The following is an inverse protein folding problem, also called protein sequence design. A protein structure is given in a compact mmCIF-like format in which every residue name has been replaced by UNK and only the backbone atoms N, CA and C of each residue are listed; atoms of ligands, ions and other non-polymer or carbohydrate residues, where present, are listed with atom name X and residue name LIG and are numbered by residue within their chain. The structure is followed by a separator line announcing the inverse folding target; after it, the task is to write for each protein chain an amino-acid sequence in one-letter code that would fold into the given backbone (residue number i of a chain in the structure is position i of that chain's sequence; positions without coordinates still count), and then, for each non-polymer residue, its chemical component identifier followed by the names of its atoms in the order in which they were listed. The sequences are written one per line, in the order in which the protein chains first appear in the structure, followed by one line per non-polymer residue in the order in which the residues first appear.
data_IF_917020525483
#
_entry.id   IF_917020525483
#
_cell.length_a   1.000
_cell.length_b   1.000
_cell.length_c   1.000
_cell.angle_alpha   90.00
_cell.angle_beta   90.00
_cell.angle_gamma   90.00
#
_symmetry.space_group_name_H-M   'P 1'
#
loop_
_entity.id
_entity.type
_entity.pdbx_description
1 polymer ?
#
# COMPACT_ATOMS: atom_id res chain seq x y z
N UNK A 1 -5.55 9.97 31.82
CA UNK A 1 -4.76 11.20 30.59
C UNK A 1 -4.38 10.43 29.10
N UNK A 2 -4.24 11.01 28.04
CA UNK A 2 -3.52 10.58 27.31
C UNK A 2 -2.04 10.43 27.21
N UNK A 3 -1.44 10.77 28.42
CA UNK A 3 -0.01 10.89 28.82
C UNK A 3 -0.04 9.43 29.52
N UNK A 4 -0.94 9.23 30.46
CA UNK A 4 -0.95 7.39 30.92
C UNK A 4 -0.74 6.52 30.28
N UNK A 5 -1.85 6.79 28.89
CA UNK A 5 -1.75 5.57 28.42
C UNK A 5 -0.82 5.67 27.09
N UNK A 6 0.32 6.75 26.83
CA UNK A 6 1.82 6.83 26.30
C UNK A 6 2.41 6.11 26.87
N UNK A 7 2.62 6.32 28.21
CA UNK A 7 3.28 5.67 29.26
C UNK A 7 3.08 4.01 29.29
N UNK A 8 2.22 3.95 29.62
CA UNK A 8 1.58 2.30 29.73
C UNK A 8 1.43 1.70 28.58
N UNK A 9 1.64 2.69 27.62
CA UNK A 9 2.08 1.43 25.64
C UNK A 9 3.36 1.60 25.73
N UNK A 10 4.48 2.69 26.33
CA UNK A 10 5.63 2.36 26.14
C UNK A 10 6.58 2.56 27.11
N UNK A 11 6.76 1.50 27.84
CA UNK A 11 7.26 2.02 29.62
C UNK A 11 8.55 1.85 28.66
N UNK A 12 8.95 1.41 28.02
CA UNK A 12 10.44 1.54 27.87
C UNK A 12 11.19 2.60 26.80
N UNK A 13 9.85 3.12 26.80
CA UNK A 13 10.48 4.67 25.98
C UNK A 13 10.27 5.34 26.78
N UNK A 14 9.10 6.06 27.82
CA UNK A 14 8.69 6.85 28.91
C UNK A 14 8.11 5.65 30.22
N UNK A 15 9.25 4.82 30.68
CA UNK A 15 9.19 4.49 32.41
C UNK A 15 10.06 3.66 32.19
N UNK A 16 10.25 2.90 33.53
CA UNK A 16 11.85 1.66 33.91
C UNK A 16 11.99 0.74 33.06
N UNK A 17 10.96 0.13 32.57
CA UNK A 17 11.11 -0.98 31.59
C UNK A 17 12.25 -1.67 30.48
N UNK A 18 13.26 -2.04 30.93
CA UNK A 18 14.29 -2.35 29.84
C UNK A 18 13.69 -3.46 29.13
N UNK A 19 13.40 -3.59 27.46
CA UNK A 19 12.78 -4.58 26.45
C UNK A 19 14.68 -4.23 25.76
N UNK A 20 14.81 -5.09 25.59
CA UNK A 20 15.96 -5.97 25.27
C UNK A 20 16.20 -6.16 23.95
N UNK A 21 15.25 -6.55 23.13
CA UNK A 21 14.94 -6.67 21.86
C UNK A 21 13.16 -6.39 21.10
N UNK A 22 13.95 -5.91 19.97
CA UNK A 22 12.60 -5.80 19.37
C UNK A 22 11.26 -6.63 18.98
N UNK A 23 11.45 -7.76 19.28
CA UNK A 23 10.23 -9.00 19.24
C UNK A 23 9.86 -8.60 20.70
N UNK A 24 10.52 -8.91 21.81
CA UNK A 24 10.03 -8.55 23.18
C UNK A 24 9.32 -7.14 23.52
N UNK A 25 9.67 -6.36 22.63
CA UNK A 25 8.61 -4.79 22.54
C UNK A 25 6.92 -5.35 21.71
N UNK A 26 7.19 -5.87 20.65
CA UNK A 26 6.06 -6.21 20.04
C UNK A 26 5.22 -7.15 20.86
N UNK A 27 5.56 -8.66 21.62
CA UNK A 27 4.76 -8.88 22.68
C UNK A 27 4.74 -8.49 23.41
N UNK A 28 5.08 -7.76 24.49
CA UNK A 28 4.90 -6.58 25.25
C UNK A 28 3.70 -5.84 24.87
N UNK A 29 4.44 -5.11 24.29
CA UNK A 29 3.22 -3.74 23.40
C UNK A 29 1.42 -4.35 22.80
N UNK A 30 1.50 -5.57 22.36
CA UNK A 30 0.48 -6.53 22.45
C UNK A 30 -0.51 -6.65 23.68
N UNK A 31 0.28 -7.60 24.88
CA UNK A 31 0.15 -8.29 25.76
C UNK A 31 -0.52 -6.97 26.68
N UNK A 32 -0.31 -5.69 26.16
CA UNK A 32 -0.78 -4.53 27.16
C UNK A 32 -2.11 -3.94 26.04
N UNK A 33 -2.36 -4.35 25.23
CA UNK A 33 -3.34 -3.82 24.22
C UNK A 33 -4.65 -5.15 24.53
N UNK A 34 -3.97 -6.52 25.05
CA UNK A 34 -5.27 -7.13 25.38
C UNK A 34 -5.71 -7.03 26.81
N UNK A 35 -4.82 -6.65 27.42
CA UNK A 35 -5.85 -6.26 28.48
C UNK A 35 -6.53 -5.06 28.74
N UNK A 36 -6.85 -4.17 27.47
CA UNK A 36 -7.25 -2.69 27.27
C UNK A 36 -9.22 -3.69 26.85
N UNK A 37 -9.52 -4.73 26.83
CA UNK A 37 -10.92 -4.96 26.61
C UNK A 37 -11.22 -4.87 25.50
N UNK A 38 -10.42 -5.07 24.03
CA UNK A 38 -11.13 -4.66 22.80
C UNK A 38 -11.60 -6.14 22.18
N UNK A 39 -12.44 -5.90 21.52
CA UNK A 39 -13.63 -6.89 21.24
C UNK A 39 -12.88 -7.24 19.58
N UNK A 40 -12.26 -6.87 19.04
CA UNK A 40 -11.49 -7.11 17.81
C UNK A 40 -9.99 -6.82 18.09
N UNK A 41 -9.14 -7.85 17.11
CA UNK A 41 -7.60 -7.76 16.88
C UNK A 41 -7.86 -6.31 15.92
N UNK A 42 -8.44 -6.26 14.68
CA UNK A 42 -8.49 -5.30 14.19
C UNK A 42 -8.99 -3.65 14.52
N UNK A 43 -9.29 -3.67 15.69
CA UNK A 43 -9.75 -2.91 16.20
C UNK A 43 -8.71 -1.61 16.83
N UNK A 44 -8.95 -0.36 16.50
CA UNK A 44 -7.69 0.71 16.74
C UNK A 44 -6.93 1.19 15.28
N UNK A 45 -7.79 0.50 14.05
CA UNK A 45 -7.41 0.85 12.46
C UNK A 45 -8.02 1.87 12.57
N UNK A 46 -7.41 3.29 12.57
CA UNK A 46 -8.55 4.69 12.41
C UNK A 46 -9.46 4.65 10.98
N UNK A 47 -10.68 4.50 11.04
CA UNK A 47 -11.68 4.47 9.56
C UNK A 47 -11.53 5.31 8.22
N UNK A 48 -10.95 6.77 8.98
CA UNK A 48 -10.04 7.69 8.01
C UNK A 48 -8.91 7.67 7.45
N UNK A 49 -7.81 6.43 7.26
CA UNK A 49 -6.75 6.24 6.96
C UNK A 49 -6.94 6.22 5.59
N UNK A 50 -6.36 6.62 4.21
CA UNK A 50 -6.57 6.10 3.17
C UNK A 50 -6.26 4.73 2.63
N UNK A 51 -7.01 4.14 1.69
CA UNK A 51 -7.25 2.95 1.66
C UNK A 51 -6.16 1.93 1.74
N UNK A 52 -5.31 2.01 1.00
CA UNK A 52 -3.99 1.69 1.00
C UNK A 52 -3.57 1.27 2.26
N UNK A 53 -3.11 2.30 3.09
CA UNK A 53 -2.87 2.40 4.32
C UNK A 53 -3.46 1.92 5.31
N UNK A 54 -4.80 1.67 5.26
CA UNK A 54 -6.12 1.07 6.19
C UNK A 54 -5.66 -0.43 6.05
N UNK A 55 -5.85 -0.99 4.41
CA UNK A 55 -5.30 -1.94 4.16
C UNK A 55 -4.25 -2.88 4.57
N UNK A 56 -3.02 -2.05 4.31
CA UNK A 56 -1.79 -2.64 5.40
C UNK A 56 -2.14 -2.61 6.62
N UNK A 57 -2.45 -1.72 7.20
CA UNK A 57 -2.55 -1.93 8.63
C UNK A 57 -3.40 -3.04 9.29
N UNK A 58 -4.46 -3.31 8.23
CA UNK A 58 -5.22 -4.47 8.98
C UNK A 58 -4.52 -5.98 8.09
N UNK A 59 -4.01 -5.78 7.65
CA UNK A 59 -2.89 -7.07 7.48
C UNK A 59 -2.08 -7.06 8.45
N UNK A 60 -1.29 -5.66 8.92
CA UNK A 60 0.02 -6.13 9.86
C UNK A 60 -0.55 -6.74 11.34
N UNK A 61 -1.64 -6.38 11.46
CA UNK A 61 -2.48 -6.86 12.56
C UNK A 61 -2.82 -8.04 12.50
N UNK A 62 -3.27 -8.97 11.80
CA UNK A 62 -3.47 -10.24 11.10
C UNK A 62 -2.12 -10.95 11.59
N UNK A 63 -1.41 -10.58 11.11
CA UNK A 63 0.01 -11.07 10.96
C UNK A 63 0.74 -11.20 12.21
N UNK A 64 -0.11 -10.24 13.16
CA UNK A 64 0.70 -10.56 14.22
C UNK A 64 0.31 -11.19 15.32
N UNK A 65 -1.22 -12.04 15.12
CA UNK A 65 -1.76 -12.63 15.70
C UNK A 65 -1.63 -14.29 15.09
N UNK A 66 -0.43 -14.43 13.99
CA UNK A 66 -0.41 -15.66 12.93
C UNK A 66 -0.96 -15.76 12.36
N UNK A 67 -1.55 -15.19 11.59
CA UNK A 67 -2.72 -15.03 10.23
C UNK A 67 -1.74 -14.17 9.56
N UNK A 68 -0.87 -15.10 9.15
CA UNK A 68 0.22 -14.69 7.91
C UNK A 68 0.78 -15.60 7.23
N UNK A 69 1.41 -15.30 5.88
CA UNK A 69 1.75 -16.40 4.93
C UNK A 69 3.22 -16.75 5.24
N UNK A 70 3.80 -17.89 5.92
CA UNK A 70 5.22 -18.45 6.22
C UNK A 70 5.87 -17.47 4.80
N UNK A 71 6.12 -17.54 3.53
CA UNK A 71 7.01 -16.58 2.61
C UNK A 71 6.45 -15.89 1.63
N UNK A 72 7.05 -15.28 1.02
CA UNK A 72 7.13 -14.04 -0.12
C UNK A 72 6.44 -15.00 -1.15
N UNK A 73 6.30 -16.38 -1.77
CA UNK A 73 5.96 -17.25 -2.70
C UNK A 73 4.58 -17.35 -2.40
N UNK A 74 3.92 -17.73 -1.71
CA UNK A 74 2.14 -18.17 -1.11
C UNK A 74 2.15 -16.65 -1.14
N UNK A 75 2.17 -15.30 -1.03
CA UNK A 75 1.99 -14.37 -1.22
C UNK A 75 1.47 -14.11 -3.21
N UNK A 76 2.54 -13.94 -3.69
CA UNK A 76 2.76 -14.07 -4.97
C UNK A 76 1.99 -15.09 -5.89
N UNK A 77 1.39 -16.25 -5.68
CA UNK A 77 0.27 -17.25 -6.16
C UNK A 77 -0.93 -16.33 -5.49
N UNK A 78 -1.17 -15.80 -4.36
CA UNK A 78 -2.31 -15.75 -4.44
C UNK A 78 -2.55 -14.52 -5.15
N UNK A 79 -1.61 -13.18 -5.56
CA UNK A 79 -1.90 -12.16 -6.42
C UNK A 79 -2.01 -12.89 -7.93
N UNK A 80 -1.34 -13.65 -8.25
CA UNK A 80 -1.87 -14.38 -9.60
C UNK A 80 -3.16 -15.11 -9.26
N UNK A 81 -3.35 -15.93 -8.29
CA UNK A 81 -5.21 -16.36 -8.20
C UNK A 81 -5.85 -14.96 -8.68
N UNK A 82 -5.64 -13.79 -8.09
CA UNK A 82 -6.75 -12.81 -7.64
C UNK A 82 -6.82 -12.01 -9.08
N UNK A 83 -5.67 -12.10 -10.12
CA UNK A 83 -5.47 -11.94 -10.91
C UNK A 83 -6.26 -12.22 -12.18
N UNK A 84 -6.14 -13.93 -11.59
CA UNK A 84 -7.20 -14.79 -12.69
C UNK A 84 -8.28 -14.68 -12.66
N UNK A 85 -9.15 -14.53 -11.91
CA UNK A 85 -10.16 -14.31 -11.21
C UNK A 85 -11.24 -13.06 -11.45
N UNK A 86 -10.08 -12.15 -11.30
CA UNK A 86 -10.44 -10.55 -12.60
C UNK A 86 -10.65 -10.57 -13.72
N UNK A 87 -9.79 -11.88 -14.15
CA UNK A 87 -9.72 -12.01 -15.81
C UNK A 87 -10.77 -12.87 -16.26
N UNK A 88 -11.29 -13.49 -15.55
CA UNK A 88 -12.88 -14.48 -15.63
C UNK A 88 -13.57 -13.49 -15.51
N UNK A 89 -13.89 -12.83 -14.35
CA UNK A 89 -15.31 -11.77 -14.33
C UNK A 89 -15.18 -10.82 -15.56
N UNK A 90 -14.38 -10.40 -16.11
CA UNK A 90 -14.32 -9.57 -17.42
C UNK A 90 -14.65 -10.64 -18.44
N UNK A 91 -14.17 -11.29 -18.31
CA UNK A 91 -14.66 -12.53 -19.81
C UNK A 91 -16.04 -12.46 -20.04
N UNK A 92 -16.52 -13.08 -18.28
CA UNK A 92 -18.14 -13.53 -18.32
C UNK A 92 -18.77 -12.20 -17.94
N UNK A 93 -18.13 -11.12 -18.39
CA UNK A 93 -19.06 -9.37 -18.24
C UNK A 93 -19.83 -9.36 -17.38
N UNK A 94 -19.24 -9.79 -15.79
CA UNK A 94 -20.29 -9.47 -14.56
C UNK A 94 -19.42 -8.69 -13.79
N UNK A 95 -20.24 -7.33 -14.05
CA UNK A 95 -19.13 -6.24 -13.19
C UNK A 95 -19.31 -5.82 -12.20
N UNK A 96 -20.21 -6.69 -11.14
CA UNK A 96 -20.20 -6.67 -10.13
C UNK A 96 -19.27 -7.31 -9.12
N UNK A 97 -18.62 -9.00 -9.70
CA UNK A 97 -17.77 -9.53 -10.18
C UNK A 97 -16.07 -8.63 -10.42
N UNK A 98 -16.31 -8.17 -11.40
CA UNK A 98 -15.02 -7.42 -11.58
C UNK A 98 -14.70 -6.45 -10.49
N UNK A 99 -15.75 -5.70 -9.68
CA UNK A 99 -15.36 -4.99 -8.66
C UNK A 99 -14.48 -5.63 -7.44
N UNK A 100 -15.35 -6.59 -7.55
CA UNK A 100 -14.67 -7.38 -6.00
C UNK A 100 -13.61 -7.94 -6.22
N UNK A 101 -13.34 -8.99 -7.56
CA UNK A 101 -12.16 -9.00 -8.07
C UNK A 101 -10.63 -8.39 -7.57
N UNK A 102 -11.17 -6.69 -8.50
CA UNK A 102 -10.04 -5.88 -8.79
C UNK A 102 -9.98 -5.16 -7.18
N UNK A 103 -11.01 -5.36 -6.37
CA UNK A 103 -10.41 -5.19 -4.73
C UNK A 103 -9.61 -5.97 -4.16
N UNK A 104 -9.93 -7.44 -4.48
CA UNK A 104 -8.79 -8.18 -3.82
C UNK A 104 -7.74 -8.44 -4.05
N UNK A 105 -7.43 -8.08 -5.98
CA UNK A 105 -6.56 -7.95 -6.23
C UNK A 105 -5.34 -7.17 -5.37
N UNK A 106 -6.20 -5.66 -5.52
CA UNK A 106 -5.30 -4.40 -4.77
C UNK A 106 -4.86 -5.01 -3.12
N UNK A 107 -5.88 -5.76 -2.45
CA UNK A 107 -5.73 -5.87 -1.10
C UNK A 107 -4.63 -7.07 -1.52
N UNK A 108 -4.51 -7.61 -2.08
CA UNK A 108 -3.20 -9.10 -2.17
C UNK A 108 -1.74 -7.93 -3.03
N UNK A 109 -1.88 -7.38 -3.50
CA UNK A 109 -0.52 -6.62 -4.04
C UNK A 109 -0.21 -5.52 -2.49
N UNK A 110 -1.37 -5.50 -2.14
CA UNK A 110 -0.93 -4.73 -0.72
C UNK A 110 -0.36 -5.59 0.32
N UNK A 111 -0.76 -6.68 0.53
CA UNK A 111 -0.19 -7.49 1.34
C UNK A 111 1.04 -7.94 0.68
N UNK A 112 1.18 -8.27 -0.69
CA UNK A 112 2.81 -8.36 -0.79
C UNK A 112 3.62 -6.86 -0.58
N UNK A 113 3.50 -6.25 -0.91
CA UNK A 113 4.05 -4.84 -0.41
C UNK A 113 4.72 -4.97 1.34
N UNK A 114 3.84 -5.11 2.19
CA UNK A 114 4.13 -5.87 3.53
C UNK A 114 5.50 -6.50 3.44
N UNK A 115 5.32 -7.66 2.74
CA UNK A 115 6.43 -8.74 2.57
C UNK A 115 8.10 -7.68 1.95
N UNK A 116 7.53 -6.82 1.07
CA UNK A 116 8.70 -6.45 0.48
C UNK A 116 9.01 -5.26 1.73
N UNK A 117 8.54 -4.78 2.74
CA UNK A 117 8.71 -3.86 3.35
C UNK A 117 8.40 -2.52 3.16
N UNK A 118 7.63 -2.03 1.97
CA UNK A 118 7.22 -1.03 1.00
C UNK A 118 5.90 -0.73 1.51
N UNK A 119 5.54 0.75 1.95
CA UNK A 119 4.63 1.05 2.27
C UNK A 119 4.01 1.60 0.80
N UNK A 120 2.57 0.68 0.59
CA UNK A 120 2.05 0.91 -0.38
C UNK A 120 1.75 2.27 -0.94
N UNK A 121 0.63 2.96 0.20
CA UNK A 121 0.64 4.39 -0.06
C UNK A 121 1.41 5.50 -0.29
N UNK A 122 3.09 5.38 -0.07
CA UNK A 122 3.62 6.40 -0.31
C UNK A 122 4.70 5.85 -1.39
N UNK A 123 4.41 4.25 -1.70
CA UNK A 123 4.98 3.97 -2.78
C UNK A 123 4.24 4.20 -4.71
N UNK A 124 2.70 5.17 -4.19
CA UNK A 124 1.94 5.19 -4.83
C UNK A 124 2.04 6.77 -5.56
N UNK A 125 1.89 7.09 -3.93
CA UNK A 125 2.31 8.45 -4.28
C UNK A 125 3.88 8.89 -4.69
N UNK A 126 4.43 8.72 -5.18
CA UNK A 126 5.78 8.62 -5.34
C UNK A 126 5.57 7.98 -6.93
N UNK A 127 4.87 7.01 -7.41
CA UNK A 127 4.49 6.88 -8.93
C UNK A 127 3.90 8.06 -9.70
N UNK A 128 2.80 8.63 -8.54
CA UNK A 128 1.85 9.45 -9.02
C UNK A 128 2.35 10.93 -9.42
N UNK A 129 3.36 11.08 -8.02
CA UNK A 129 4.52 12.65 -8.31
C UNK A 129 5.45 12.20 -9.99
N UNK A 130 6.03 10.81 -10.14
CA UNK A 130 6.64 10.95 -11.47
C UNK A 130 5.63 11.09 -12.17
N UNK A 131 4.60 10.14 -12.54
CA UNK A 131 3.95 10.42 -13.81
C UNK A 131 3.26 12.29 -14.08
N UNK A 132 3.07 12.67 -13.05
CA UNK A 132 2.10 14.32 -13.05
C UNK A 132 3.74 15.17 -13.97
N UNK A 133 5.01 14.75 -12.94
CA UNK A 133 6.28 15.41 -13.68
C UNK A 133 6.50 15.29 -15.01
N UNK A 134 6.55 13.78 -15.75
CA UNK A 134 6.57 13.52 -16.87
C UNK A 134 5.10 13.91 -17.96
N UNK A 135 4.11 13.95 -17.36
CA UNK A 135 3.16 14.21 -18.52
C UNK A 135 3.32 15.82 -18.32
N UNK A 136 3.43 16.83 -17.59
CA UNK A 136 3.82 17.90 -17.87
C UNK A 136 4.84 18.69 -18.30
N UNK A 137 6.85 17.88 -18.42
CA UNK A 137 7.20 18.00 -19.72
C UNK A 137 6.34 17.56 -20.84
N UNK A 138 5.72 17.09 -21.21
CA UNK A 138 5.46 16.60 -22.56
C UNK A 138 4.48 17.48 -22.95
N UNK A 139 3.28 18.44 -21.92
CA UNK A 139 2.94 18.92 -22.24
C UNK A 139 3.73 20.43 -22.55
N UNK A 140 4.63 20.47 -21.93
CA UNK A 140 5.49 21.57 -21.65
C UNK A 140 6.05 21.47 -23.44
N UNK A 141 7.08 20.71 -23.69
CA UNK A 141 7.24 20.24 -24.74
C UNK A 141 6.75 20.39 -26.26
N UNK A 142 5.29 20.10 -26.16
CA UNK A 142 4.35 20.05 -27.44
C UNK A 142 4.10 21.46 -27.54
N UNK A 143 3.22 22.67 -26.30
CA UNK A 143 3.64 23.97 -25.93
C UNK A 143 4.67 24.80 -27.26
N UNK A 144 5.93 24.11 -26.52
CA UNK A 144 7.00 25.07 -27.74
C UNK A 144 6.89 24.76 -29.08
N UNK A 145 6.62 23.16 -29.49
CA UNK A 145 6.12 23.15 -30.68
C UNK A 145 4.61 23.87 -31.16
N UNK A 146 3.81 24.28 -30.84
CA UNK A 146 2.60 25.31 -30.73
C UNK A 146 1.69 23.93 -31.23
N UNK A 147 2.07 23.02 -30.28
CA UNK A 147 0.98 21.64 -30.40
C UNK A 147 0.34 21.67 -28.89
N UNK A 148 -0.72 20.96 -29.08
CA UNK A 148 -1.44 20.61 -28.19
C UNK A 148 -1.76 19.05 -27.44
N UNK A 149 -1.85 18.33 -26.61
CA UNK A 149 -2.03 17.19 -26.12
C UNK A 149 -3.04 16.67 -26.93
N UNK A 150 -4.54 17.19 -26.87
CA UNK A 150 -5.63 16.76 -27.83
C UNK A 150 -5.88 16.66 -29.48
N UNK A 151 -4.14 17.47 -29.77
CA UNK A 151 -4.11 17.60 -31.31
C UNK A 151 -2.81 16.93 -31.96
N UNK A 152 -2.25 15.78 -30.75
CA UNK A 152 -1.08 15.21 -31.32
C UNK A 152 -1.61 13.17 -31.42
N UNK A 153 -1.00 12.43 -31.93
CA UNK A 153 -0.77 11.13 -31.70
C UNK A 153 -0.58 10.55 -30.28
N UNK A 154 -0.61 9.82 -29.91
CA UNK A 154 -0.34 8.75 -28.57
C UNK A 154 1.54 8.45 -29.13
N UNK A 155 1.75 7.99 -29.88
CA UNK A 155 3.17 8.01 -30.67
C UNK A 155 3.48 9.45 -30.72
N UNK A 156 3.31 10.32 -30.51
CA UNK A 156 3.93 11.47 -30.76
C UNK A 156 4.46 12.35 -29.32
N UNK A 157 3.38 11.42 -28.31
CA UNK A 157 3.46 12.09 -27.07
C UNK A 157 4.55 11.31 -26.33
N UNK A 158 4.47 9.71 -26.51
CA UNK A 158 5.54 8.24 -25.93
C UNK A 158 6.60 8.85 -26.87
N UNK A 159 7.15 9.80 -27.58
CA UNK A 159 8.58 9.53 -27.98
C UNK A 159 9.05 11.03 -27.10
N UNK A 160 8.51 11.93 -26.66
CA UNK A 160 8.89 13.21 -25.73
C UNK A 160 8.82 12.47 -24.13
N UNK A 161 7.32 11.54 -23.70
CA UNK A 161 7.59 10.97 -22.87
C UNK A 161 8.86 9.95 -22.09
N UNK A 162 9.19 9.54 -23.39
CA UNK A 162 10.87 8.58 -23.02
C UNK A 162 11.64 9.28 -23.24
N UNK A 163 11.49 10.29 -23.86
CA UNK A 163 12.91 11.21 -23.66
C UNK A 163 12.91 11.93 -22.34
N UNK A 164 11.44 12.23 -21.35
CA UNK A 164 11.84 13.15 -20.34
C UNK A 164 12.22 11.87 -19.68
N UNK A 165 12.22 10.38 -19.71
CA UNK A 165 12.40 9.10 -18.76
C UNK A 165 13.77 8.56 -18.68
N UNK A 166 14.43 8.99 -20.01
CA UNK A 166 15.93 8.47 -19.96
C UNK A 166 16.51 10.04 -19.10
N UNK A 167 16.14 11.21 -19.36
CA UNK A 167 16.67 12.25 -18.52
C UNK A 167 16.49 12.28 -16.99
N UNK A 168 15.38 11.52 -16.37
CA UNK A 168 15.22 11.13 -14.91
C UNK A 168 16.33 9.89 -14.84
N UNK A 169 16.62 9.84 -15.42
CA UNK A 169 17.57 7.91 -15.19
C UNK A 169 17.33 6.92 -14.94
N UNK A 170 15.91 6.77 -15.35
CA UNK A 170 14.90 5.54 -15.82
C UNK A 170 14.80 5.04 -17.08
#
# INVERSE_FOLDING_TARGET
SIIDKLIRRHPHVFGDAVIKTAAEQTKNWERLKKTEGRASILEGVPKNLSALLRAWRLQSKAAQVGFDWDNISDVWKKVEEEMDELKEAIQKNQPDAVENEFGDLLFSLVNLSRFLSVNPEDALRHTIRKFTQRFQEVEKQLQLQGKSPQTVSLEEMDKIWNQTKKRDGE
#
